data_IF_795482350676
#
_entry.id   IF_795482350676
#
_cell.length_a   1.000
_cell.length_b   1.000
_cell.length_c   1.000
_cell.angle_alpha   90.00
_cell.angle_beta   90.00
_cell.angle_gamma   90.00
#
_symmetry.space_group_name_H-M   'P 1'
#
loop_
_entity.id
_entity.type
_entity.pdbx_description
1 polymer ?
#
# COMPACT_ATOMS: atom_id res chain seq x y z
N UNK A 1 -9.47 -15.28 20.12
CA UNK A 1 -9.84 -13.95 20.49
C UNK A 1 -9.44 -13.17 19.00
N UNK A 2 -10.06 -11.97 18.43
CA UNK A 2 -9.95 -11.77 17.29
C UNK A 2 -9.11 -10.37 17.89
N UNK A 3 -7.71 -9.82 17.56
CA UNK A 3 -6.81 -9.10 18.11
C UNK A 3 -7.38 -7.74 16.99
N UNK A 4 -8.09 -6.96 17.72
CA UNK A 4 -8.97 -5.64 16.83
C UNK A 4 -7.46 -4.97 17.12
N UNK A 5 -6.75 -4.15 15.50
CA UNK A 5 -5.56 -3.41 15.41
C UNK A 5 -5.96 -1.75 16.53
N UNK A 6 -4.87 -1.15 16.80
CA UNK A 6 -5.02 0.21 17.51
C UNK A 6 -6.00 1.02 16.12
N UNK A 7 -7.21 1.31 16.84
CA UNK A 7 -7.96 2.23 15.32
C UNK A 7 -7.20 3.55 15.07
N UNK A 8 -6.48 4.00 15.59
CA UNK A 8 -5.53 5.67 15.60
C UNK A 8 -4.42 5.18 14.84
N UNK A 9 -4.15 4.44 14.34
CA UNK A 9 -2.53 4.13 14.07
C UNK A 9 -2.62 3.45 12.54
N UNK A 10 -1.83 3.42 12.31
CA UNK A 10 -0.89 3.28 10.75
C UNK A 10 0.78 2.32 11.25
N UNK A 11 0.85 2.11 12.55
CA UNK A 11 1.96 1.43 12.79
C UNK A 11 1.78 0.38 13.20
N UNK A 12 2.99 -0.75 12.56
CA UNK A 12 2.71 -2.18 13.52
C UNK A 12 2.12 -2.62 14.38
N UNK A 13 1.28 -3.33 14.29
CA UNK A 13 1.18 -4.27 15.57
C UNK A 13 2.45 -4.92 15.97
N UNK A 14 2.42 -5.29 17.47
CA UNK A 14 3.88 -5.76 18.13
C UNK A 14 4.31 -7.19 16.78
N UNK A 15 5.49 -7.18 16.49
CA UNK A 15 5.77 -8.16 15.47
C UNK A 15 5.72 -9.63 16.02
N UNK A 16 4.84 -10.07 15.69
CA UNK A 16 5.91 -12.15 16.02
C UNK A 16 6.88 -11.84 15.18
N UNK A 17 8.25 -12.22 15.48
CA UNK A 17 9.22 -12.55 15.23
C UNK A 17 9.66 -13.93 14.82
N UNK A 18 9.07 -14.31 13.92
CA UNK A 18 8.82 -15.65 13.49
C UNK A 18 10.33 -16.27 13.13
N UNK A 19 11.31 -15.40 12.74
CA UNK A 19 12.62 -15.47 12.42
C UNK A 19 12.88 -16.00 10.70
N UNK A 20 11.84 -15.92 10.20
CA UNK A 20 11.46 -16.37 8.52
C UNK A 20 12.80 -15.79 7.69
N UNK A 21 12.88 -17.13 7.36
CA UNK A 21 14.46 -16.92 6.73
C UNK A 21 13.49 -15.48 5.06
N UNK A 22 14.33 -14.67 4.70
CA UNK A 22 14.36 -14.02 3.23
C UNK A 22 15.24 -14.30 2.59
N UNK A 23 15.31 -14.09 1.29
CA UNK A 23 16.35 -13.81 0.12
C UNK A 23 16.45 -12.49 0.00
N UNK A 24 17.59 -12.28 -0.38
CA UNK A 24 17.96 -10.95 -0.96
C UNK A 24 19.90 -10.84 -1.68
N UNK A 25 20.19 -9.76 -2.39
CA UNK A 25 21.39 -10.00 -3.01
C UNK A 25 21.73 -8.64 -2.04
N UNK A 26 22.89 -8.22 -3.01
CA UNK A 26 23.23 -6.85 -2.04
C UNK A 26 22.68 -5.85 -2.94
N UNK A 27 22.25 -5.80 -3.91
CA UNK A 27 21.55 -4.70 -4.73
C UNK A 27 20.02 -4.93 -5.20
N UNK A 28 18.78 -4.03 -5.30
CA UNK A 28 17.68 -4.31 -5.75
C UNK A 28 17.68 -5.45 -7.07
N UNK A 29 18.37 -4.29 -7.91
CA UNK A 29 18.38 -4.92 -9.25
C UNK A 29 18.64 -6.55 -9.34
N UNK A 30 19.97 -7.18 -8.21
CA UNK A 30 19.95 -8.24 -8.24
C UNK A 30 18.97 -9.17 -7.70
N UNK A 31 18.08 -9.03 -6.14
CA UNK A 31 16.72 -9.40 -5.79
C UNK A 31 15.99 -9.51 -6.40
N UNK A 32 15.48 -8.60 -7.42
CA UNK A 32 14.29 -9.12 -8.23
C UNK A 32 14.88 -10.60 -9.23
N UNK A 33 16.06 -10.75 -9.63
CA UNK A 33 16.60 -11.84 -10.48
C UNK A 33 15.91 -13.11 -9.13
N UNK A 34 15.94 -13.25 -8.02
CA UNK A 34 16.15 -14.27 -7.06
C UNK A 34 14.32 -14.24 -6.69
N UNK A 35 14.00 -13.45 -6.70
CA UNK A 35 12.50 -13.28 -6.13
C UNK A 35 11.50 -13.73 -7.41
N UNK A 36 9.96 -14.03 -6.84
CA UNK A 36 9.58 -15.32 -7.97
C UNK A 36 8.07 -14.61 -7.53
N UNK A 37 7.67 -14.16 -6.32
CA UNK A 37 6.12 -14.08 -5.67
C UNK A 37 6.22 -13.14 -5.07
N UNK A 38 4.69 -12.55 -4.35
CA UNK A 38 4.45 -11.90 -3.33
C UNK A 38 5.17 -12.28 -2.03
N UNK A 39 4.69 -13.83 -2.00
CA UNK A 39 5.72 -14.13 -0.63
C UNK A 39 7.07 -14.05 -0.49
N UNK A 40 7.76 -14.05 -1.60
CA UNK A 40 9.28 -13.47 -1.18
C UNK A 40 8.81 -11.95 -0.76
N UNK A 41 8.98 -11.27 -1.27
CA UNK A 41 8.32 -9.73 -1.07
C UNK A 41 8.35 -9.77 0.74
N UNK A 42 6.75 -10.23 0.92
CA UNK A 42 6.30 -10.22 1.99
C UNK A 42 7.05 -10.69 2.99
N UNK A 43 7.70 -12.18 2.64
CA UNK A 43 9.29 -12.48 3.76
C UNK A 43 10.19 -11.24 4.14
N UNK A 44 10.86 -10.41 3.41
CA UNK A 44 12.01 -9.61 3.17
C UNK A 44 11.04 -8.18 4.00
N UNK A 45 9.68 -8.06 3.90
CA UNK A 45 9.19 -6.84 4.33
C UNK A 45 8.98 -7.15 6.02
N UNK A 46 8.52 -8.12 6.19
CA UNK A 46 8.32 -8.61 7.87
C UNK A 46 9.79 -8.56 8.59
N UNK A 47 10.71 -8.96 7.81
CA UNK A 47 12.45 -8.92 8.36
C UNK A 47 12.68 -7.37 8.56
N UNK A 48 12.48 -6.72 7.52
CA UNK A 48 13.40 -5.47 7.06
C UNK A 48 12.44 -4.03 7.49
N UNK A 49 10.86 -4.00 6.90
CA UNK A 49 10.69 -2.71 6.82
C UNK A 49 10.00 -2.15 8.55
N UNK A 50 10.79 -0.85 8.48
CA UNK A 50 10.20 0.08 9.89
C UNK A 50 8.86 1.36 9.68
N UNK A 51 8.41 1.26 10.11
CA UNK A 51 7.54 2.48 10.45
C UNK A 51 8.07 3.68 10.57
N UNK A 52 7.48 4.73 9.81
CA UNK A 52 8.36 6.11 9.78
C UNK A 52 6.80 7.15 10.40
N UNK A 53 6.72 7.58 11.60
CA UNK A 53 5.96 8.15 12.32
C UNK A 53 6.40 9.64 11.98
N UNK A 54 7.05 10.17 11.72
CA UNK A 54 7.29 11.72 11.14
C UNK A 54 7.20 11.50 10.12
N UNK A 55 6.97 10.37 8.77
CA UNK A 55 6.75 10.94 7.57
C UNK A 55 5.40 10.51 7.16
N UNK A 56 4.92 9.68 8.38
CA UNK A 56 3.44 9.57 8.60
C UNK A 56 2.83 10.94 8.46
N UNK A 57 3.24 11.76 9.40
CA UNK A 57 2.60 13.14 10.02
C UNK A 57 2.72 14.05 8.34
N UNK A 58 4.08 14.04 7.73
CA UNK A 58 4.22 14.83 6.83
C UNK A 58 3.85 14.95 5.50
N UNK A 59 3.21 12.93 5.77
CA UNK A 59 2.32 12.92 4.21
C UNK A 59 0.65 12.62 4.68
N UNK A 60 0.48 13.43 5.78
CA UNK A 60 -0.96 13.73 6.22
C UNK A 60 -1.82 14.66 5.30
N UNK A 61 -3.03 14.43 5.29
CA UNK A 61 -3.86 15.49 4.59
C UNK A 61 -3.45 16.72 5.06
N UNK A 62 -3.72 17.24 6.06
CA UNK A 62 -3.17 18.91 7.07
C UNK A 62 -1.67 19.17 6.15
N UNK A 63 -0.89 18.06 6.61
CA UNK A 63 0.57 18.64 5.99
C UNK A 63 0.65 18.63 4.04
N UNK A 64 -0.25 18.06 3.60
CA UNK A 64 -0.13 18.07 2.27
C UNK A 64 -0.97 19.29 1.21
N UNK A 65 -1.80 19.36 2.05
CA UNK A 65 -2.79 20.48 2.08
C UNK A 65 -1.70 21.61 2.00
N UNK A 66 -0.85 21.88 3.56
CA UNK A 66 -0.33 23.34 3.78
C UNK A 66 0.99 23.25 2.67
N UNK A 67 1.67 21.95 2.81
CA UNK A 67 3.25 22.32 2.21
C UNK A 67 3.39 21.46 0.72
N UNK A 68 2.08 20.96 0.15
CA UNK A 68 2.11 20.40 -1.22
C UNK A 68 2.50 19.18 -1.07
N UNK A 69 2.47 18.40 -2.16
CA UNK A 69 2.70 17.11 -2.29
C UNK A 69 4.55 16.63 -1.70
N UNK A 70 4.53 15.47 -1.10
CA UNK A 70 5.89 14.75 -0.72
C UNK A 70 5.85 13.48 -1.34
N UNK A 71 7.21 13.63 -2.55
CA UNK A 71 7.29 12.33 -2.93
C UNK A 71 7.46 11.05 -2.23
N UNK A 72 7.09 10.11 -2.80
CA UNK A 72 7.03 8.63 -2.37
C UNK A 72 7.99 8.27 -3.32
N UNK A 73 8.81 7.02 -2.03
CA UNK A 73 10.26 6.28 -2.45
C UNK A 73 10.00 5.71 -3.18
N UNK A 74 10.53 5.36 -4.30
CA UNK A 74 10.94 4.84 -5.62
C UNK A 74 11.52 3.06 -4.96
N UNK A 75 11.21 2.19 -5.56
CA UNK A 75 11.75 0.62 -4.82
C UNK A 75 13.27 0.66 -4.92
N UNK A 76 13.67 1.18 -5.24
CA UNK A 76 15.22 1.13 -4.85
C UNK A 76 15.81 1.70 -3.91
N UNK A 77 15.30 2.90 -3.59
CA UNK A 77 15.56 3.84 -2.45
C UNK A 77 15.00 3.25 -1.23
N UNK A 78 13.66 2.51 -1.31
CA UNK A 78 12.96 2.07 -0.11
C UNK A 78 13.99 0.72 0.35
N UNK A 79 14.00 -0.21 -0.56
CA UNK A 79 15.06 -1.45 -0.78
C UNK A 79 16.67 -0.85 -0.14
N UNK A 80 16.96 0.12 0.01
CA UNK A 80 18.53 0.55 0.09
C UNK A 80 18.40 0.93 1.77
N UNK A 81 16.99 1.61 2.37
CA UNK A 81 16.41 1.78 3.90
C UNK A 81 15.39 1.53 3.86
N UNK A 82 14.52 0.55 4.38
CA UNK A 82 13.10 0.03 4.52
C UNK A 82 12.30 0.85 5.12
N UNK A 83 12.70 1.81 5.15
CA UNK A 83 11.73 2.60 6.71
C UNK A 83 11.07 3.54 5.34
N UNK A 84 10.15 3.60 6.05
CA UNK A 84 8.64 4.22 5.44
C UNK A 84 7.19 4.79 5.67
N UNK A 85 6.02 4.12 5.03
CA UNK A 85 4.18 4.50 5.45
C UNK A 85 3.94 3.42 4.52
N UNK A 86 2.62 3.47 4.74
CA UNK A 86 1.87 2.43 4.37
C UNK A 86 2.04 2.73 2.11
N UNK A 87 1.76 3.82 1.93
CA UNK A 87 1.83 4.02 0.30
C UNK A 87 3.86 3.84 0.16
N UNK A 88 4.47 3.99 0.55
CA UNK A 88 6.06 3.79 0.25
C UNK A 88 6.05 2.34 0.12
N UNK A 89 5.38 1.73 1.28
CA UNK A 89 5.72 0.04 1.20
C UNK A 89 4.98 -0.46 0.03
N UNK A 90 3.76 0.09 0.15
CA UNK A 90 2.80 -0.47 -0.89
C UNK A 90 3.17 0.03 -2.62
N UNK A 91 3.96 0.94 -2.78
CA UNK A 91 4.78 1.25 -4.00
C UNK A 91 5.81 0.34 -4.17
N UNK A 92 6.77 -0.26 -2.66
CA UNK A 92 7.39 -0.94 -3.28
C UNK A 92 7.35 -2.47 -3.71
N UNK A 93 6.12 -2.96 -2.77
CA UNK A 93 5.52 -3.85 -3.02
C UNK A 93 5.10 -4.46 -4.67
N UNK A 94 3.77 -3.39 -5.00
CA UNK A 94 3.48 -3.39 -6.45
C UNK A 94 4.44 -3.45 -7.49
N UNK A 95 5.32 -2.04 -7.24
CA UNK A 95 5.98 -2.04 -8.11
C UNK A 95 7.14 -2.96 -8.76
N UNK A 96 7.58 -3.67 -7.51
CA UNK A 96 8.51 -5.41 -7.15
C UNK A 96 8.05 -6.36 -7.47
N UNK A 97 6.24 -6.39 -7.58
CA UNK A 97 5.82 -7.83 -7.69
C UNK A 97 5.48 -7.97 -9.35
N UNK A 98 5.04 -6.25 -9.88
CA UNK A 98 4.87 -6.69 -11.70
C UNK A 98 6.25 -6.36 -11.82
N UNK A 99 7.68 -6.41 -11.85
CA UNK A 99 8.70 -6.86 -12.25
C UNK A 99 8.97 -8.76 -12.00
N UNK A 100 8.48 -8.71 -11.20
CA UNK A 100 8.76 -9.98 -10.71
C UNK A 100 7.98 -11.12 -11.01
N UNK A 101 6.27 -11.24 -11.30
CA UNK A 101 5.52 -11.71 -11.72
C UNK A 101 4.47 -10.85 -12.31
N UNK A 102 4.23 -10.39 -13.33
CA UNK A 102 3.26 -9.40 -13.94
C UNK A 102 1.67 -10.23 -14.05
N UNK A 103 1.70 -11.36 -14.08
CA UNK A 103 0.69 -12.11 -14.29
C UNK A 103 -0.51 -11.86 -13.44
N UNK A 104 0.01 -12.03 -12.30
CA UNK A 104 -1.09 -11.57 -11.17
C UNK A 104 -1.63 -10.40 -11.06
N UNK A 105 -1.53 -9.52 -11.63
CA UNK A 105 -1.61 -8.16 -11.72
C UNK A 105 -2.34 -7.66 -10.82
N UNK A 106 -0.48 -7.22 -10.23
CA UNK A 106 -0.65 -6.11 -9.26
C UNK A 106 -1.08 -4.99 -9.17
N UNK A 107 -1.84 -4.13 -8.05
CA UNK A 107 -2.75 -3.12 -8.22
C UNK A 107 -2.58 -2.63 -6.95
N UNK A 108 -3.27 -1.06 -7.12
CA UNK A 108 -3.04 -0.42 -5.60
C UNK A 108 -4.13 -0.26 -4.74
N UNK A 109 -4.67 -0.62 -3.60
CA UNK A 109 -5.74 0.09 -3.25
C UNK A 109 -5.79 0.78 -2.14
N UNK A 110 -5.99 1.80 -2.26
CA UNK A 110 -6.69 3.20 -1.18
C UNK A 110 -7.71 2.81 -0.44
N UNK A 111 -7.66 3.07 0.64
CA UNK A 111 -8.85 2.65 1.48
C UNK A 111 -8.52 4.31 2.28
N UNK A 112 -9.91 4.83 2.37
CA UNK A 112 -10.41 6.23 3.09
C UNK A 112 -11.30 5.33 4.39
N UNK A 113 -10.90 5.80 5.74
CA UNK A 113 -10.76 5.76 6.84
C UNK A 113 -11.54 6.81 7.41
N UNK A 114 -12.81 6.74 8.34
CA UNK A 114 -13.33 7.69 9.38
C UNK A 114 -11.92 8.46 9.60
N UNK A 115 -12.00 9.82 9.58
CA UNK A 115 -10.55 10.59 9.75
C UNK A 115 -10.51 10.79 11.15
N UNK A 116 -8.79 10.53 11.80
CA UNK A 116 -8.50 11.04 13.24
C UNK A 116 -7.37 11.86 12.90
N UNK A 117 -7.27 12.37 14.40
CA UNK A 117 -6.30 13.47 13.94
C UNK A 117 -5.51 12.74 15.12
N UNK A 118 -4.00 13.12 14.90
CA UNK A 118 -2.66 13.10 15.76
C UNK A 118 -1.72 14.26 15.27
N UNK A 119 -1.60 14.84 16.71
CA UNK A 119 -1.11 15.62 16.83
C UNK A 119 -0.96 17.04 16.14
N UNK A 120 -2.61 17.26 15.71
CA UNK A 120 -3.27 18.49 15.32
C UNK A 120 -3.27 18.16 13.86
N UNK A 121 -2.73 17.03 13.14
CA UNK A 121 -2.70 16.66 11.66
C UNK A 121 -3.93 15.05 11.68
N UNK A 122 -4.47 15.43 10.33
CA UNK A 122 -5.66 14.70 9.75
C UNK A 122 -5.16 13.34 9.61
N UNK A 123 -5.23 12.16 9.71
CA UNK A 123 -4.80 11.08 8.92
C UNK A 123 -6.43 10.43 8.45
N UNK A 124 -6.18 9.51 7.25
CA UNK A 124 -7.34 9.12 7.07
C UNK A 124 -7.26 7.70 5.73
N UNK A 125 -6.08 8.15 4.82
CA UNK A 125 -5.55 7.58 3.99
C UNK A 125 -4.71 6.00 4.39
N UNK A 126 -5.01 4.89 3.87
CA UNK A 126 -4.33 4.27 3.97
C UNK A 126 -3.91 3.22 2.43
N UNK A 127 -2.60 2.77 2.52
CA UNK A 127 -2.46 1.99 1.06
C UNK A 127 -2.34 0.22 1.20
N UNK A 128 -2.88 -0.29 0.70
CA UNK A 128 -2.09 -1.66 0.72
C UNK A 128 -1.79 -2.33 -0.78
N UNK A 129 -1.00 -3.39 -1.14
CA UNK A 129 -1.20 -4.04 -2.13
C UNK A 129 -2.21 -5.18 -2.61
N UNK A 130 -2.70 -5.09 -3.91
CA UNK A 130 -3.47 -6.20 -4.38
C UNK A 130 -2.72 -6.89 -5.06
N UNK A 131 -2.98 -8.44 -5.46
CA UNK A 131 -3.07 -9.34 -6.44
C UNK A 131 -3.60 -10.56 -6.94
N UNK A 132 -3.64 -11.01 -7.88
CA UNK A 132 -4.64 -12.04 -7.78
C UNK A 132 -3.76 -13.37 -8.33
N UNK A 133 -4.34 -14.24 -7.75
CA UNK A 133 -4.13 -15.76 -7.89
C UNK A 133 -5.09 -16.93 -8.31
N UNK A 134 -5.48 -17.52 -9.14
CA UNK A 134 -6.33 -18.38 -9.03
C UNK A 134 -7.70 -17.76 -9.09
N UNK A 135 -7.79 -16.75 -9.55
CA UNK A 135 -9.00 -15.72 -9.53
C UNK A 135 -9.47 -15.48 -8.27
N UNK A 136 -8.70 -15.55 -7.65
CA UNK A 136 -8.85 -15.33 -6.36
C UNK A 136 -8.00 -13.49 -5.74
N UNK A 137 -8.08 -12.94 -4.84
CA UNK A 137 -8.06 -11.90 -3.71
C UNK A 137 -7.02 -11.70 -3.26
N UNK A 138 -5.78 -11.49 -3.34
CA UNK A 138 -4.63 -11.28 -1.81
C UNK A 138 -4.32 -9.93 -1.95
N UNK A 139 -4.04 -9.92 -0.46
CA UNK A 139 -3.67 -8.06 -0.19
C UNK A 139 -2.45 -8.40 0.60
N UNK A 140 -1.42 -7.58 0.62
CA UNK A 140 -0.77 -7.55 1.49
C UNK A 140 0.39 -6.01 1.65
N UNK A 141 1.30 -6.03 1.98
CA UNK A 141 2.45 -4.74 2.05
C UNK A 141 1.14 -3.98 3.04
N UNK A 142 0.63 -4.42 4.08
CA UNK A 142 -0.31 -3.33 4.72
C UNK A 142 0.84 -2.96 6.10
N UNK A 143 1.13 -1.55 6.06
CA UNK A 143 2.04 -1.18 7.49
C UNK A 143 1.72 -1.45 8.81
N UNK A 144 0.47 -1.90 8.55
CA UNK A 144 -0.26 -2.31 9.89
C UNK A 144 -0.21 -3.67 10.44
N UNK A 145 -0.01 -4.42 9.22
CA UNK A 145 0.24 -5.93 9.54
C UNK A 145 1.83 -6.59 8.22
N UNK A 146 2.84 -6.03 8.94
CA UNK A 146 3.85 -6.17 7.69
C UNK A 146 4.13 -7.68 7.72
N UNK A 147 4.49 -8.55 6.51
CA UNK A 147 4.93 -9.63 6.70
C UNK A 147 3.20 -10.64 7.10
N UNK A 148 2.28 -10.16 6.39
CA UNK A 148 0.83 -10.65 6.37
C UNK A 148 0.36 -10.91 4.60
N UNK A 149 0.42 -11.60 4.69
CA UNK A 149 -0.63 -11.72 2.83
C UNK A 149 -2.24 -12.01 3.41
N UNK A 150 -3.13 -11.36 3.49
CA UNK A 150 -4.62 -11.44 3.52
C UNK A 150 -5.47 -12.25 2.39
N UNK A 151 -5.88 -13.32 2.56
CA UNK A 151 -6.38 -14.02 1.56
C UNK A 151 -6.46 -15.54 1.48
N UNK A 152 -7.45 -16.29 0.64
CA UNK A 152 -8.45 -15.84 -0.71
C UNK A 152 -8.93 -15.06 -0.11
N UNK A 153 -10.09 -13.95 -1.18
CA UNK A 153 -11.03 -13.27 -1.11
C UNK A 153 -11.84 -13.74 -2.52
N UNK A 154 -13.08 -13.77 -2.37
CA UNK A 154 -13.92 -13.78 -3.43
C UNK A 154 -13.85 -12.32 -4.50
N UNK A 155 -13.82 -11.32 -3.54
CA UNK A 155 -14.00 -9.81 -4.02
C UNK A 155 -12.59 -8.76 -3.25
N UNK A 156 -12.53 -7.55 -3.31
CA UNK A 156 -12.04 -6.83 -1.98
C UNK A 156 -12.84 -6.22 -1.94
N UNK A 157 -14.31 -5.79 -1.84
CA UNK A 157 -15.54 -5.59 -0.78
C UNK A 157 -15.11 -6.90 0.30
N UNK A 158 -15.03 -8.13 -0.01
CA UNK A 158 -14.63 -8.81 1.25
C UNK A 158 -13.49 -8.83 1.88
N UNK A 159 -12.60 -8.42 1.48
CA UNK A 159 -11.67 -7.96 2.08
C UNK A 159 -11.69 -6.77 2.73
N UNK A 160 -12.14 -5.68 2.21
CA UNK A 160 -12.46 -4.21 3.46
C UNK A 160 -13.71 -4.46 4.47
N UNK A 161 -14.65 -5.59 4.23
CA UNK A 161 -15.56 -5.66 4.97
C UNK A 161 -14.71 -5.96 6.59
N UNK A 162 -13.83 -7.45 5.88
CA UNK A 162 -13.20 -7.97 7.04
C UNK A 162 -12.14 -6.93 7.95
N UNK A 163 -11.11 -5.93 6.82
CA UNK A 163 -10.43 -5.33 7.52
C UNK A 163 -10.70 -4.11 8.37
N UNK A 164 -11.88 -3.73 7.60
CA UNK A 164 -12.79 -2.17 8.96
C UNK A 164 -13.11 -3.54 10.08
N UNK A 165 -13.33 -4.51 9.99
CA UNK A 165 -13.04 -5.17 11.33
C UNK A 165 -11.83 -5.50 12.34
N UNK A 166 -11.13 -5.52 11.64
CA UNK A 166 -9.61 -5.83 11.91
C UNK A 166 -9.48 -4.36 13.30
N UNK A 167 -9.52 -3.40 11.74
CA UNK A 167 -8.65 -1.97 12.21
C UNK A 167 -9.78 -1.31 13.05
N UNK A 168 -10.98 -1.96 13.67
CA UNK A 168 -11.88 -0.76 14.63
C UNK A 168 -11.91 0.18 14.00
N UNK A 169 -12.03 0.45 13.07
CA UNK A 169 -12.47 1.97 12.04
C UNK A 169 -13.20 1.33 10.71
N UNK A 170 -14.27 2.76 10.76
CA UNK A 170 -15.19 2.37 9.69
C UNK A 170 -13.98 2.85 8.27
N UNK A 171 -14.56 1.93 7.48
CA UNK A 171 -13.96 2.64 5.94
C UNK A 171 -15.10 3.20 5.07
N UNK A 172 -14.95 4.38 4.65
CA UNK A 172 -15.80 5.37 4.46
C UNK A 172 -15.62 4.92 2.38
N UNK A 173 -14.40 4.97 1.98
CA UNK A 173 -14.34 4.55 0.40
C UNK A 173 -13.57 3.95 0.23
N UNK A 174 -13.07 2.63 -0.93
CA UNK A 174 -12.02 2.36 -1.08
C UNK A 174 -11.61 2.56 -2.41
N UNK A 175 -10.49 2.56 -3.41
CA UNK A 175 -10.40 2.56 -4.96
C UNK A 175 -9.25 1.65 -5.28
N UNK A 176 -9.69 0.55 -5.88
CA UNK A 176 -8.44 -0.04 -6.73
C UNK A 176 -7.73 1.21 -8.17
N UNK A 177 -6.64 1.05 -8.06
CA UNK A 177 -5.91 2.05 -8.77
C UNK A 177 -4.21 1.43 -9.39
N UNK A 178 -4.50 1.78 -10.63
CA UNK A 178 -3.23 1.51 -11.04
C UNK A 178 -1.91 2.21 -10.84
N UNK A 179 -2.22 3.01 -10.04
CA UNK A 179 -0.92 4.54 -9.52
C UNK A 179 -1.23 4.65 -8.88
N UNK A 180 -0.55 5.14 -7.35
CA UNK A 180 -0.19 5.58 -6.35
C UNK A 180 -0.53 7.26 -6.29
N UNK A 181 -0.49 7.50 -7.78
CA UNK A 181 -0.37 9.11 -8.05
C UNK A 181 -1.95 9.16 -8.77
N UNK A 182 -2.43 10.52 -7.88
CA UNK A 182 -3.80 11.28 -8.92
C UNK A 182 -3.48 11.11 -10.29
N UNK A 183 -3.77 10.51 -11.14
CA UNK A 183 -3.81 10.57 -12.42
C UNK A 183 -4.62 12.21 -12.61
N UNK A 184 -4.13 13.03 -13.16
CA UNK A 184 -4.97 14.08 -13.86
C UNK A 184 -5.51 14.03 -14.93
N UNK A 185 -6.76 14.23 -14.85
CA UNK A 185 -8.25 14.01 -15.68
C UNK A 185 -7.65 14.84 -16.87
N UNK A 186 -7.73 13.77 -17.75
CA UNK A 186 -7.49 14.66 -19.43
C UNK A 186 -9.15 15.06 -20.04
N UNK A 187 -9.07 16.72 -19.24
CA UNK A 187 -10.10 16.86 -20.04
C UNK A 187 -10.31 16.79 -22.14
N UNK A 188 -11.02 16.24 -22.04
CA UNK A 188 -11.30 16.08 -23.71
C UNK A 188 -11.38 17.03 -24.33
N UNK A 189 -11.00 17.37 -25.42
CA UNK A 189 -11.06 18.39 -26.27
C UNK A 189 -12.36 18.27 -26.99
N UNK A 190 -12.99 19.86 -26.61
CA UNK A 190 -14.72 20.11 -27.14
C UNK A 190 -14.42 20.15 -28.24
N UNK A 191 -15.16 19.21 -29.13
CA UNK A 191 -15.58 19.24 -30.62
C UNK A 191 -16.13 20.43 -30.24
N UNK A 192 -15.23 21.04 -30.87
CA UNK A 192 -16.19 22.17 -31.75
C UNK A 192 -16.74 21.97 -32.86
N UNK A 193 -18.04 22.11 -33.15
CA UNK A 193 -18.71 21.55 -34.06
C UNK A 193 -18.78 22.65 -34.94
N UNK A 194 -18.74 21.51 -35.99
CA UNK A 194 -18.09 21.94 -37.92
C UNK A 194 -19.60 22.66 -37.79
N UNK A 195 -19.70 23.85 -38.24
CA UNK A 195 -20.51 24.49 -38.90
C UNK A 195 -20.80 23.65 -40.36
N UNK A 196 -21.69 23.37 -40.87
CA UNK A 196 -22.06 22.96 -42.35
C UNK A 196 -23.15 24.39 -42.92
N UNK A 197 -22.89 23.93 -44.24
CA UNK A 197 -22.99 24.65 -45.18
C UNK A 197 -24.23 25.63 -45.23
#
# INVERSE_FOLDING_TARGET
MSVTADPASDAPEARISDGGKFTQASSYGDTLKLWRSAEDINAWVNARFEYDPARAIQLSETQRQKNGRMPILAPEVFFAAPRGVCVDLSRFAIETLRAIDPDTQPAYVMIEFDPVTIAGNTLRRHWVASFLREGQHYYFADSKRPGHIAGPYGSTQAFIDEYARYRGRRVVSFREVDSYERQARTMAPKQLGVDRP
#
